data_IF_988009356405
#
_entry.id   IF_988009356405
#
_cell.length_a   1.000
_cell.length_b   1.000
_cell.length_c   1.000
_cell.angle_alpha   90.00
_cell.angle_beta   90.00
_cell.angle_gamma   90.00
#
_symmetry.space_group_name_H-M   'P 1'
#
loop_
_entity.id
_entity.type
_entity.pdbx_description
1 polymer ?
#
# COMPACT_ATOMS: atom_id res chain seq x y z
N UNK A 1 -2.04 -10.00 17.85
CA UNK A 1 -2.39 -8.22 18.04
C UNK A 1 -3.50 -8.29 17.67
N UNK A 2 -4.58 -7.77 18.23
CA UNK A 2 -5.73 -6.52 17.10
C UNK A 2 -6.17 -5.91 17.91
N UNK A 3 -6.06 -4.17 17.15
CA UNK A 3 -6.25 -3.43 17.62
C UNK A 3 -8.16 -3.28 17.77
N UNK A 4 -8.68 -3.14 18.71
CA UNK A 4 -9.88 -3.09 18.83
C UNK A 4 -10.37 -1.71 17.73
N UNK A 5 -11.26 -1.95 17.10
CA UNK A 5 -11.66 -1.44 16.44
C UNK A 5 -11.00 -1.46 15.02
N UNK A 6 -10.18 -2.27 14.45
CA UNK A 6 -9.62 -2.65 13.68
C UNK A 6 -8.19 -1.32 13.90
N UNK A 7 -7.73 -1.93 12.64
CA UNK A 7 -6.12 -1.17 12.15
C UNK A 7 -6.17 0.20 12.01
N UNK A 8 -7.53 0.48 11.32
CA UNK A 8 -7.91 2.13 11.10
C UNK A 8 -7.72 2.81 13.02
N UNK A 9 -7.66 2.30 13.88
CA UNK A 9 -7.29 2.98 15.22
C UNK A 9 -5.90 3.48 15.21
N UNK A 10 -5.02 2.54 14.60
CA UNK A 10 -3.75 3.54 14.70
C UNK A 10 -3.00 4.70 14.09
N UNK A 11 -3.89 4.62 12.73
CA UNK A 11 -3.72 6.40 12.10
C UNK A 11 -4.34 7.29 13.13
N UNK A 12 -5.47 6.86 13.78
CA UNK A 12 -6.58 7.94 14.63
C UNK A 12 -5.81 8.11 15.85
N UNK A 13 -5.24 7.62 16.67
CA UNK A 13 -4.08 7.31 17.52
C UNK A 13 -2.85 8.55 17.46
N UNK A 14 -2.41 8.11 16.03
CA UNK A 14 -1.44 8.85 15.70
C UNK A 14 -1.49 10.38 15.59
N UNK A 15 -2.57 10.21 14.64
CA UNK A 15 -3.15 11.43 14.24
C UNK A 15 -3.39 12.63 15.53
N UNK A 16 -4.09 11.87 16.80
CA UNK A 16 -4.52 12.31 17.43
C UNK A 16 -3.75 13.30 18.57
N UNK A 17 -2.08 11.98 18.71
CA UNK A 17 -0.93 12.52 19.67
C UNK A 17 -0.03 13.48 18.73
N UNK A 18 -0.33 13.67 17.25
CA UNK A 18 -0.06 15.00 16.53
C UNK A 18 0.02 15.76 16.89
N UNK A 19 -1.47 15.77 16.98
CA UNK A 19 -2.44 17.50 17.43
C UNK A 19 -2.04 17.82 18.63
N UNK A 20 -1.76 16.59 19.57
CA UNK A 20 -1.45 16.98 20.62
C UNK A 20 -0.30 17.54 21.12
N UNK A 21 0.67 17.64 20.18
CA UNK A 21 2.41 17.80 20.37
C UNK A 21 2.29 19.12 18.94
N UNK A 22 1.10 19.70 18.89
CA UNK A 22 0.96 21.08 18.14
C UNK A 22 1.19 20.51 16.95
N UNK A 23 1.58 19.69 15.88
CA UNK A 23 1.80 18.95 14.97
C UNK A 23 0.32 19.96 14.23
N UNK A 24 0.48 20.51 13.00
CA UNK A 24 -0.61 20.79 11.86
C UNK A 24 -0.67 20.03 10.80
N UNK A 25 -2.03 19.57 10.35
CA UNK A 25 -2.56 18.40 9.68
C UNK A 25 -3.65 19.43 8.61
N UNK A 26 -3.14 19.71 7.38
CA UNK A 26 -3.38 19.87 6.25
C UNK A 26 -3.99 18.75 5.38
N UNK A 27 -5.34 18.31 5.24
CA UNK A 27 -6.24 17.51 4.03
C UNK A 27 -6.62 17.84 3.00
N UNK A 28 -6.55 17.04 2.03
CA UNK A 28 -7.12 17.96 0.70
C UNK A 28 -6.17 18.93 -0.11
N UNK A 29 -5.12 18.51 0.58
CA UNK A 29 -3.86 19.85 0.05
C UNK A 29 -3.01 19.03 -0.92
N UNK A 30 -3.23 18.52 -1.97
CA UNK A 30 -2.13 17.65 -2.58
C UNK A 30 -0.52 18.89 -2.99
N UNK A 31 0.16 17.88 -3.35
CA UNK A 31 1.59 18.68 -3.63
C UNK A 31 1.95 18.65 -4.92
N UNK A 32 2.06 19.41 -5.84
CA UNK A 32 2.32 19.07 -6.81
C UNK A 32 4.16 19.26 -7.17
N UNK A 33 4.72 19.71 -6.01
CA UNK A 33 6.36 19.98 -6.58
C UNK A 33 6.76 20.31 -5.19
N UNK A 34 8.04 19.48 -5.08
CA UNK A 34 9.11 19.96 -4.02
C UNK A 34 9.98 21.46 -4.63
N UNK A 35 10.22 22.25 -4.00
CA UNK A 35 10.69 23.43 -4.18
C UNK A 35 12.48 23.33 -4.34
N UNK A 36 13.27 23.78 -5.02
CA UNK A 36 14.70 23.48 -4.64
C UNK A 36 15.43 24.87 -5.13
N UNK A 37 16.25 24.96 -4.92
CA UNK A 37 17.61 26.09 -4.93
C UNK A 37 18.59 25.75 -4.72
N UNK A 38 19.79 26.10 -5.60
CA UNK A 38 21.00 25.37 -5.67
C UNK A 38 21.17 23.92 -5.43
N UNK A 39 20.26 23.08 -5.54
CA UNK A 39 19.90 21.85 -5.18
C UNK A 39 19.75 21.29 -3.77
N UNK A 40 18.97 22.38 -2.92
CA UNK A 40 18.64 21.95 -1.57
C UNK A 40 17.21 22.48 -1.40
N UNK A 41 16.35 21.57 -0.36
CA UNK A 41 15.36 21.79 -0.57
C UNK A 41 14.49 23.11 0.04
N UNK A 42 13.69 23.66 -0.05
CA UNK A 42 13.72 24.98 0.14
C UNK A 42 11.78 24.98 0.70
N UNK A 43 11.21 23.83 0.80
CA UNK A 43 9.39 23.84 0.63
C UNK A 43 9.42 23.09 -0.05
N UNK A 44 7.64 23.10 -0.39
CA UNK A 44 6.58 22.75 -1.16
C UNK A 44 5.71 23.92 -2.06
N UNK A 45 5.14 23.65 -2.87
CA UNK A 45 4.13 24.02 -3.77
C UNK A 45 2.97 23.08 -4.26
N UNK A 46 1.85 23.07 -3.78
CA UNK A 46 0.62 22.33 -3.99
C UNK A 46 -0.25 23.15 -5.01
N UNK A 47 -0.99 21.84 -5.34
CA UNK A 47 -1.76 22.02 -6.74
C UNK A 47 -2.22 23.35 -7.38
N UNK A 48 -2.94 24.08 -6.03
CA UNK A 48 -3.25 24.95 -6.09
C UNK A 48 -2.54 26.28 -6.52
N UNK A 49 -0.71 26.40 -6.42
CA UNK A 49 -0.29 27.16 -6.31
C UNK A 49 -0.13 27.93 -5.56
N UNK A 50 -0.32 27.37 -4.59
CA UNK A 50 0.43 27.29 -2.77
C UNK A 50 1.60 27.47 -2.75
N UNK A 51 2.48 28.36 -1.87
CA UNK A 51 3.99 28.17 -1.53
C UNK A 51 4.01 27.83 -0.18
N UNK A 52 4.36 26.38 0.12
CA UNK A 52 4.88 26.35 1.47
C UNK A 52 6.42 26.25 1.49
N UNK A 53 7.28 27.28 2.71
CA UNK A 53 8.17 27.06 2.64
C UNK A 53 9.05 26.55 3.49
N UNK A 54 9.56 25.64 4.06
CA UNK A 54 10.39 25.70 5.39
C UNK A 54 11.84 24.60 5.49
N UNK A 55 12.76 24.80 6.35
CA UNK A 55 13.78 24.61 6.00
C UNK A 55 14.17 22.87 6.14
N UNK A 56 13.47 22.24 6.23
CA UNK A 56 13.14 20.70 5.84
C UNK A 56 12.28 19.84 5.20
N UNK A 57 12.43 19.21 4.31
CA UNK A 57 11.03 18.56 3.42
C UNK A 57 11.53 16.61 3.90
N UNK A 58 10.31 16.02 4.36
CA UNK A 58 10.14 14.70 4.87
C UNK A 58 9.00 14.41 3.88
N UNK A 59 9.38 13.94 3.13
CA UNK A 59 8.08 13.20 1.84
C UNK A 59 7.94 11.61 2.29
N UNK A 60 6.87 11.63 2.08
CA UNK A 60 6.17 9.86 2.47
C UNK A 60 5.76 9.27 1.18
N UNK A 61 5.57 10.41 0.28
CA UNK A 61 4.98 9.39 -0.72
C UNK A 61 6.01 8.78 -1.91
N UNK A 62 5.23 7.96 -2.59
CA UNK A 62 6.09 6.87 -2.93
C UNK A 62 7.40 7.97 -4.01
N UNK A 63 8.93 6.93 -3.44
CA UNK A 63 9.91 7.38 -3.85
C UNK A 63 9.89 7.60 -5.56
N UNK A 64 8.92 6.82 -6.30
CA UNK A 64 9.56 7.08 -7.83
C UNK A 64 8.67 8.77 -8.38
N UNK A 65 7.85 8.72 -7.46
CA UNK A 65 6.32 10.06 -7.44
C UNK A 65 7.87 11.29 -7.07
N UNK A 66 8.09 11.63 -6.05
CA UNK A 66 8.86 12.01 -5.28
C UNK A 66 9.78 12.54 -6.08
N UNK A 67 11.21 11.48 -6.54
CA UNK A 67 11.88 11.74 -7.18
C UNK A 67 11.44 12.33 -9.28
N UNK A 68 10.48 11.69 -9.62
CA UNK A 68 10.44 11.55 -11.07
C UNK A 68 9.20 12.92 -11.21
N UNK A 69 8.51 13.14 -10.01
CA UNK A 69 7.06 13.72 -10.37
C UNK A 69 7.37 15.02 -9.46
N UNK A 70 7.87 15.05 -8.85
CA UNK A 70 7.94 16.43 -7.18
C UNK A 70 8.86 17.01 -7.97
N UNK A 71 10.27 16.53 -8.15
CA UNK A 71 11.09 17.42 -8.23
C UNK A 71 11.71 17.42 -9.66
N UNK A 72 12.11 18.98 -9.97
CA UNK A 72 11.98 19.00 -11.63
C UNK A 72 13.28 18.38 -12.26
N UNK A 73 13.24 18.03 -13.33
CA UNK A 73 14.39 17.26 -14.21
C UNK A 73 15.54 17.83 -13.76
N UNK A 74 15.67 19.17 -13.94
CA UNK A 74 16.68 20.03 -14.22
C UNK A 74 17.88 19.48 -12.30
N UNK A 75 16.93 19.08 -11.63
CA UNK A 75 17.94 19.07 -10.25
C UNK A 75 18.68 17.91 -10.40
N UNK A 76 19.84 18.13 -10.11
CA UNK A 76 20.94 17.43 -10.31
C UNK A 76 22.09 16.13 -9.73
N UNK A 77 21.16 16.44 -8.68
CA UNK A 77 21.57 15.50 -7.46
C UNK A 77 20.86 14.82 -7.16
N UNK A 78 19.22 14.82 -7.63
CA UNK A 78 18.43 13.63 -8.29
C UNK A 78 18.42 12.89 -9.16
N UNK A 79 19.44 13.23 -9.96
CA UNK A 79 19.88 12.07 -11.09
C UNK A 79 20.30 10.70 -10.58
N UNK A 80 21.31 10.67 -9.73
CA UNK A 80 21.57 9.28 -9.22
C UNK A 80 20.76 8.60 -8.85
N UNK A 81 19.42 9.23 -8.09
CA UNK A 81 17.88 8.22 -7.54
C UNK A 81 17.68 7.77 -8.06
N UNK A 82 17.09 8.72 -9.73
CA UNK A 82 16.34 8.67 -10.84
C UNK A 82 17.18 7.15 -11.25
N UNK A 83 17.93 7.36 -11.68
CA UNK A 83 18.80 6.22 -12.34
C UNK A 83 18.56 4.72 -11.17
N UNK A 84 18.73 4.76 -10.41
CA UNK A 84 18.48 3.65 -9.63
C UNK A 84 17.14 3.20 -9.30
N UNK A 85 16.38 3.73 -9.06
CA UNK A 85 14.96 3.39 -9.01
C UNK A 85 14.09 3.16 -10.63
N UNK A 86 14.65 3.56 -11.53
CA UNK A 86 14.67 3.30 -12.71
C UNK A 86 14.69 1.93 -12.51
N UNK A 87 15.81 1.29 -12.19
CA UNK A 87 16.51 -0.12 -12.44
C UNK A 87 15.57 -1.19 -11.49
N UNK A 88 15.23 -0.66 -10.35
CA UNK A 88 14.02 -1.56 -9.27
C UNK A 88 13.25 -2.24 -9.49
N UNK A 89 13.58 -3.84 -9.90
CA UNK A 89 11.85 -4.51 -10.06
C UNK A 89 10.96 -3.55 -8.60
N UNK A 90 9.59 -3.65 -9.60
CA UNK A 90 8.48 -3.34 -8.48
C UNK A 90 7.99 -4.39 -7.67
N UNK A 91 7.49 -4.39 -6.56
CA UNK A 91 6.93 -5.71 -6.01
C UNK A 91 5.55 -5.78 -6.90
N UNK A 92 5.29 -7.14 -6.28
CA UNK A 92 3.70 -7.40 -6.44
C UNK A 92 2.62 -6.31 -6.19
N UNK A 93 1.26 -6.79 -6.55
CA UNK A 93 -0.13 -5.90 -6.29
C UNK A 93 -0.52 -6.57 -5.40
N UNK A 94 -1.46 -6.14 -4.98
CA UNK A 94 -3.00 -7.33 -4.15
C UNK A 94 -4.02 -6.58 -4.47
N UNK A 95 -4.74 -8.05 -4.96
CA UNK A 95 -6.52 -7.71 -5.10
C UNK A 95 -7.19 -8.61 -3.90
N UNK A 96 -7.75 -7.01 -2.92
CA UNK A 96 -8.67 -7.19 -1.94
C UNK A 96 -10.39 -7.44 -2.06
N UNK A 97 -10.90 -8.13 -1.20
CA UNK A 97 -12.23 -8.05 -0.85
C UNK A 97 -12.61 -7.61 0.41
N UNK A 98 -13.74 -6.97 0.68
CA UNK A 98 -13.97 -6.42 2.03
C UNK A 98 -15.38 -6.95 2.38
N UNK A 99 -15.92 -8.31 2.29
CA UNK A 99 -16.88 -9.04 2.66
C UNK A 99 -18.05 -8.62 4.22
N UNK A 100 -18.90 -8.12 4.22
CA UNK A 100 -19.87 -8.28 5.17
C UNK A 100 -20.38 -9.26 5.34
N UNK A 101 -20.47 -10.55 6.37
CA UNK A 101 -21.46 -11.02 6.15
C UNK A 101 -22.56 -11.65 6.78
N UNK A 102 -23.63 -12.32 6.80
CA UNK A 102 -24.77 -12.34 7.36
C UNK A 102 -25.06 -14.06 7.74
N UNK A 103 -24.44 -14.59 9.04
CA UNK A 103 -24.60 -15.62 9.79
C UNK A 103 -25.98 -16.41 9.63
N UNK A 104 -26.97 -15.42 9.50
CA UNK A 104 -28.63 -16.21 9.85
C UNK A 104 -28.74 -16.56 8.28
N UNK A 105 -28.08 -16.29 7.31
CA UNK A 105 -28.28 -16.64 6.32
C UNK A 105 -27.87 -17.97 5.77
N UNK A 106 -27.00 -18.90 6.25
CA UNK A 106 -26.23 -19.87 5.89
C UNK A 106 -25.32 -20.16 6.86
N UNK A 107 -24.86 -21.38 7.02
CA UNK A 107 -24.08 -21.92 7.62
C UNK A 107 -22.65 -21.51 7.84
N UNK A 108 -22.51 -20.71 8.97
CA UNK A 108 -21.09 -19.50 9.90
C UNK A 108 -20.09 -21.02 9.62
N UNK A 109 -18.84 -20.82 9.47
CA UNK A 109 -17.59 -21.44 9.49
C UNK A 109 -16.88 -20.73 10.77
N UNK A 110 -16.19 -21.61 11.48
CA UNK A 110 -15.41 -20.89 12.09
C UNK A 110 -13.80 -20.97 11.57
N UNK A 111 -13.31 -19.69 11.48
CA UNK A 111 -11.95 -19.17 11.38
C UNK A 111 -11.33 -18.27 12.34
N UNK A 112 -9.71 -18.62 12.18
CA UNK A 112 -8.81 -18.26 13.04
C UNK A 112 -9.21 -16.54 12.40
N UNK A 113 -8.11 -15.61 13.55
CA UNK A 113 -7.95 -13.89 13.05
C UNK A 113 -7.44 -14.11 11.71
N UNK A 114 -6.36 -15.05 11.85
CA UNK A 114 -5.29 -14.86 10.38
C UNK A 114 -5.80 -16.35 9.87
N UNK A 115 -6.07 -16.41 7.81
CA UNK A 115 -6.22 -17.96 7.62
C UNK A 115 -5.46 -17.83 6.62
N UNK A 116 -4.43 -18.68 5.78
CA UNK A 116 -3.73 -19.12 4.34
C UNK A 116 -4.43 -20.10 3.72
N UNK A 117 -4.99 -19.78 2.85
CA UNK A 117 -5.49 -20.83 1.82
C UNK A 117 -4.28 -21.12 0.50
N UNK A 118 -3.33 -21.99 0.57
CA UNK A 118 -2.51 -22.54 -0.74
C UNK A 118 -3.30 -23.21 -1.59
N UNK A 119 -3.12 -22.57 -3.07
CA UNK A 119 -3.32 -23.37 -4.47
C UNK A 119 -2.35 -24.41 -4.48
N UNK A 120 -2.95 -25.67 -4.95
CA UNK A 120 -2.41 -26.69 -5.26
C UNK A 120 -0.98 -26.46 -5.82
N UNK A 121 -0.92 -26.10 -7.07
CA UNK A 121 0.49 -25.17 -7.67
C UNK A 121 0.94 -23.96 -7.02
N UNK A 122 1.96 -23.59 -6.10
CA UNK A 122 1.74 -22.52 -5.33
C UNK A 122 3.09 -21.84 -6.45
N UNK A 123 3.96 -22.35 -7.65
CA UNK A 123 4.73 -21.46 -8.23
C UNK A 123 3.72 -21.19 -9.67
N UNK A 124 2.46 -21.49 -10.02
CA UNK A 124 1.90 -21.35 -11.07
C UNK A 124 1.65 -19.78 -11.05
N UNK A 125 1.30 -19.42 -9.93
CA UNK A 125 0.84 -18.22 -8.51
C UNK A 125 2.05 -16.99 -9.62
N UNK A 126 3.01 -17.08 -9.20
CA UNK A 126 4.25 -16.44 -9.29
C UNK A 126 4.50 -16.10 -11.05
N UNK A 127 4.58 -17.11 -11.59
CA UNK A 127 4.79 -17.36 -12.77
C UNK A 127 3.30 -16.68 -14.16
N UNK A 128 1.89 -16.66 -13.24
CA UNK A 128 0.85 -15.77 -13.96
C UNK A 128 1.54 -14.22 -13.74
N UNK A 129 2.05 -14.00 -12.01
CA UNK A 129 1.75 -12.37 -11.73
C UNK A 129 2.94 -12.12 -12.67
N UNK A 130 4.33 -12.87 -12.32
CA UNK A 130 5.65 -11.97 -13.13
C UNK A 130 5.51 -11.90 -14.34
N UNK A 131 5.67 -13.32 -14.75
CA UNK A 131 5.94 -13.93 -16.10
C UNK A 131 4.29 -13.31 -17.38
N UNK A 132 3.72 -14.16 -17.01
CA UNK A 132 2.38 -13.98 -17.96
C UNK A 132 1.33 -12.19 -17.58
N UNK A 133 1.71 -11.95 -16.70
CA UNK A 133 0.98 -10.59 -16.00
C UNK A 133 -0.02 -10.58 -16.24
N UNK A 134 -0.84 -11.49 -15.63
CA UNK A 134 -2.47 -11.80 -15.67
C UNK A 134 -2.71 -12.30 -13.84
N UNK A 135 -4.68 -11.96 -13.73
CA UNK A 135 -5.26 -12.34 -12.66
C UNK A 135 -4.78 -14.04 -12.49
N UNK A 136 -4.99 -14.31 -10.60
CA UNK A 136 -4.30 -15.54 -10.94
C UNK A 136 -5.29 -16.28 -10.51
N UNK A 137 -5.51 -17.53 -11.31
CA UNK A 137 -7.16 -18.20 -11.42
C UNK A 137 -6.84 -19.16 -10.38
N UNK A 138 -5.74 -19.53 -9.47
CA UNK A 138 -5.65 -20.14 -8.20
C UNK A 138 -4.75 -19.75 -7.59
N UNK A 139 -5.33 -18.29 -7.02
CA UNK A 139 -4.12 -17.65 -5.56
C UNK A 139 -4.11 -18.34 -4.11
N UNK A 140 -3.03 -17.94 -3.67
CA UNK A 140 -3.01 -17.93 -2.70
C UNK A 140 -4.30 -17.05 -1.86
N UNK A 141 -4.84 -17.50 -1.01
CA UNK A 141 -6.04 -16.56 -0.01
C UNK A 141 -5.58 -16.49 1.20
N UNK A 142 -5.15 -15.01 1.56
CA UNK A 142 -5.28 -14.52 3.08
C UNK A 142 -6.52 -13.97 3.42
N UNK A 143 -7.17 -14.53 4.50
CA UNK A 143 -8.33 -13.96 5.18
C UNK A 143 -7.68 -13.58 6.82
N UNK A 144 -8.14 -12.10 6.46
CA UNK A 144 -8.52 -11.56 7.91
C UNK A 144 -9.82 -11.69 8.35
N UNK A 145 -9.78 -12.45 9.71
CA UNK A 145 -11.23 -12.66 10.13
C UNK A 145 -11.43 -12.05 11.64
N UNK A 146 -11.70 -11.16 11.96
CA UNK A 146 -11.55 -10.52 13.28
C UNK A 146 -12.70 -11.07 14.11
N UNK A 147 -12.50 -11.21 14.94
CA UNK A 147 -13.38 -11.30 15.96
C UNK A 147 -13.40 -10.54 16.84
N UNK A 148 -14.01 -9.52 16.68
CA UNK A 148 -13.96 -8.14 17.51
C UNK A 148 -15.27 -7.69 16.64
N UNK A 149 -16.34 -7.72 18.28
CA UNK A 149 -17.86 -7.24 18.07
C UNK A 149 -17.70 -5.21 17.60
N UNK A 150 -16.77 -4.50 18.08
CA UNK A 150 -16.93 -3.16 17.44
C UNK A 150 -16.43 -2.81 16.04
N UNK A 151 -16.05 -3.68 15.11
CA UNK A 151 -16.14 -3.79 13.95
C UNK A 151 -16.83 -4.36 12.64
N UNK A 152 -18.41 -4.80 13.73
CA UNK A 152 -19.62 -5.28 13.08
C UNK A 152 -21.05 -4.37 14.14
N UNK A 153 -21.92 -4.47 13.33
CA UNK A 153 -23.50 -3.86 13.77
C UNK A 153 -24.21 -4.81 14.69
N UNK A 154 -24.01 -6.20 14.62
CA UNK A 154 -24.94 -6.96 15.07
C UNK A 154 -24.11 -9.11 15.28
N UNK A 155 -24.61 -9.63 15.99
CA UNK A 155 -24.17 -10.59 17.04
C UNK A 155 -23.75 -11.97 15.60
N UNK A 156 -24.56 -11.94 14.56
CA UNK A 156 -24.64 -12.84 13.75
C UNK A 156 -24.13 -12.40 12.16
N UNK A 157 -23.12 -11.47 12.62
CA UNK A 157 -22.23 -10.17 10.91
C UNK A 157 -20.71 -10.47 11.86
N UNK A 158 -20.32 -10.50 10.20
CA UNK A 158 -18.48 -10.94 10.38
C UNK A 158 -18.13 -9.99 8.94
N UNK A 159 -17.06 -9.34 9.29
CA UNK A 159 -16.14 -8.57 8.38
C UNK A 159 -15.15 -9.44 7.89
N UNK A 160 -14.95 -9.90 7.08
CA UNK A 160 -13.65 -10.31 6.41
C UNK A 160 -12.53 -9.32 5.31
N UNK A 161 -11.76 -9.38 5.94
CA UNK A 161 -10.86 -9.37 4.48
C UNK A 161 -10.13 -10.15 4.12
N UNK A 162 -10.26 -10.25 2.81
CA UNK A 162 -9.57 -11.76 1.72
C UNK A 162 -8.66 -10.43 1.12
N UNK A 163 -7.42 -10.90 1.10
CA UNK A 163 -6.32 -10.50 -0.19
C UNK A 163 -5.75 -11.63 -0.76
N UNK A 164 -5.15 -11.72 -2.15
CA UNK A 164 -4.60 -12.33 -2.91
C UNK A 164 -3.77 -10.99 -3.75
N UNK A 165 -2.82 -12.30 -3.83
CA UNK A 165 -1.56 -11.53 -4.49
C UNK A 165 -2.12 -11.26 -6.10
N UNK A 166 -2.01 -10.08 -6.87
CA UNK A 166 -1.94 -9.56 -8.16
C UNK A 166 -0.74 -9.31 -8.64
N UNK A 167 -1.10 -8.93 -10.43
CA UNK A 167 -0.72 -8.43 -11.17
C UNK A 167 -0.60 -6.94 -11.12
N UNK A 168 0.30 -6.11 -11.28
CA UNK A 168 0.48 -4.72 -11.10
C UNK A 168 -0.69 -3.99 -12.20
N UNK A 169 -0.98 -3.16 -12.16
CA UNK A 169 -1.54 -2.37 -13.44
C UNK A 169 -1.08 -1.90 -14.11
N UNK A 170 -0.63 -2.20 -15.27
CA UNK A 170 0.22 -1.77 -16.48
C UNK A 170 -0.46 -1.66 -17.72
N UNK A 171 -1.34 -0.81 -18.23
CA UNK A 171 -2.00 -0.78 -19.12
C UNK A 171 -1.21 -1.16 -20.48
N UNK A 172 -0.06 -0.60 -20.68
CA UNK A 172 0.59 -0.89 -21.54
C UNK A 172 1.46 -1.76 -21.92
N UNK A 173 2.27 -2.71 -20.86
CA UNK A 173 2.82 -3.94 -20.76
C UNK A 173 2.32 -5.30 -20.19
N UNK A 174 1.13 -5.00 -19.62
CA UNK A 174 0.39 -6.21 -18.70
C UNK A 174 -0.58 -6.11 -18.51
N UNK A 175 -1.31 -6.35 -17.17
CA UNK A 175 -2.86 -6.22 -17.06
C UNK A 175 -3.44 -5.03 -17.10
N UNK A 176 -4.26 -4.63 -17.71
CA UNK A 176 -5.28 -3.27 -17.13
C UNK A 176 -6.78 -3.87 -16.54
N UNK A 177 -6.13 -3.81 -15.18
CA UNK A 177 -7.48 -3.57 -14.06
C UNK A 177 -8.62 -2.79 -14.28
N UNK A 178 -8.81 -1.60 -15.48
CA UNK A 178 -10.29 -1.54 -15.59
C UNK A 178 -11.14 -2.64 -16.11
N UNK A 179 -10.61 -3.46 -16.55
CA UNK A 179 -11.01 -4.71 -17.00
C UNK A 179 -11.22 -5.53 -16.02
N UNK A 180 -12.63 -6.66 -16.12
CA UNK A 180 -12.65 -8.14 -15.73
C UNK A 180 -12.18 -8.16 -13.65
N UNK A 181 -12.36 -6.80 -13.48
CA UNK A 181 -12.05 -6.67 -11.63
C UNK A 181 -13.05 -7.81 -11.50
N UNK A 182 -14.80 -6.92 -11.54
CA UNK A 182 -15.89 -7.70 -11.14
C UNK A 182 -15.73 -9.25 -10.97
N UNK A 183 -15.74 -9.71 -12.24
CA UNK A 183 -15.68 -11.38 -12.63
C UNK A 183 -14.41 -12.05 -11.81
N UNK A 184 -13.29 -10.86 -11.66
CA UNK A 184 -12.17 -11.69 -10.78
C UNK A 184 -12.87 -11.64 -9.02
N UNK A 185 -13.56 -10.66 -8.42
CA UNK A 185 -13.92 -10.86 -7.61
C UNK A 185 -15.32 -12.18 -7.44
N UNK A 186 -16.02 -12.00 -8.16
CA UNK A 186 -16.86 -13.29 -7.89
C UNK A 186 -16.24 -14.67 -8.46
N UNK A 187 -15.00 -14.90 -9.30
CA UNK A 187 -14.29 -15.80 -9.14
C UNK A 187 -13.95 -15.98 -7.55
N UNK A 188 -13.30 -15.06 -6.88
CA UNK A 188 -12.66 -15.80 -5.64
C UNK A 188 -13.75 -16.14 -4.77
N UNK A 189 -14.64 -14.87 -4.49
CA UNK A 189 -15.68 -15.77 -3.37
C UNK A 189 -16.57 -17.27 -4.03
N UNK A 190 -16.34 -17.56 -5.47
CA UNK A 190 -16.54 -19.03 -5.76
C UNK A 190 -15.30 -19.79 -5.28
N UNK A 191 -14.29 -19.75 -4.80
CA UNK A 191 -12.86 -19.94 -4.68
C UNK A 191 -13.08 -20.65 -2.94
N UNK A 192 -13.53 -19.48 -2.27
CA UNK A 192 -14.04 -19.07 -0.91
C UNK A 192 -14.98 -20.28 -0.97
N UNK A 193 -15.69 -20.45 -1.71
CA UNK A 193 -17.32 -21.70 -1.65
C UNK A 193 -16.31 -22.70 -1.42
N UNK A 194 -15.91 -23.69 -2.92
CA UNK A 194 -15.45 -24.63 -3.10
C UNK A 194 -14.36 -24.84 -1.88
N UNK A 195 -13.66 -23.84 -1.26
CA UNK A 195 -12.56 -24.24 0.31
C UNK A 195 -13.60 -24.89 1.24
N UNK A 196 -15.05 -24.72 1.02
CA UNK A 196 -16.05 -24.86 2.40
C UNK A 196 -16.46 -23.45 3.20
N UNK A 197 -15.76 -22.71 2.88
CA UNK A 197 -15.93 -21.39 3.50
C UNK A 197 -17.47 -20.51 3.60
N UNK A 198 -18.60 -21.02 2.82
CA UNK A 198 -20.10 -20.88 2.44
C UNK A 198 -20.20 -19.37 2.63
N UNK A 199 -19.20 -18.38 1.65
CA UNK A 199 -19.26 -17.06 1.57
C UNK A 199 -20.86 -16.64 0.76
N UNK A 200 -20.62 -17.26 -0.09
CA UNK A 200 -21.43 -16.35 -1.27
C UNK A 200 -23.06 -16.50 -0.60
N UNK A 201 -23.42 -17.31 0.16
CA UNK A 201 -24.96 -17.67 1.07
C UNK A 201 -24.60 -17.10 2.12
N UNK A 202 -23.89 -16.59 2.58
CA UNK A 202 -24.00 -15.45 3.97
C UNK A 202 -23.34 -13.52 3.39
N UNK A 203 -23.17 -13.77 2.04
CA UNK A 203 -22.82 -12.39 1.50
C UNK A 203 -23.41 -11.03 1.27
N UNK A 204 -23.42 -10.58 3.04
CA UNK A 204 -24.43 -8.82 2.63
C UNK A 204 -23.97 -7.79 2.16
N UNK A 205 -22.50 -7.44 1.58
CA UNK A 205 -21.70 -6.88 1.30
C UNK A 205 -20.77 -6.90 0.92
N UNK A 206 -20.22 -6.74 -0.71
CA UNK A 206 -18.70 -7.12 -0.82
C UNK A 206 -18.32 -6.04 -1.91
N UNK A 207 -16.84 -5.13 -1.11
CA UNK A 207 -16.44 -4.31 -2.02
C UNK A 207 -15.14 -4.63 -2.98
N UNK A 208 -14.47 -4.88 -3.60
CA UNK A 208 -13.06 -5.12 -3.56
C UNK A 208 -12.65 -4.19 -4.09
N UNK A 209 -10.99 -4.15 -4.10
CA UNK A 209 -10.05 -3.36 -4.45
C UNK A 209 -8.83 -3.66 -5.61
N UNK A 210 -9.02 -2.97 -6.09
CA UNK A 210 -7.93 -3.46 -7.50
C UNK A 210 -6.37 -2.82 -7.35
N UNK A 211 -5.54 -3.56 -8.12
CA UNK A 211 -4.40 -2.38 -8.03
C UNK A 211 -4.69 -1.32 -8.47
N UNK A 212 -5.27 -0.74 -9.56
CA UNK A 212 -6.18 0.66 -10.20
C UNK A 212 -6.63 1.70 -9.00
N UNK A 213 -6.86 0.62 -8.00
CA UNK A 213 -7.76 1.58 -6.91
C UNK A 213 -6.94 2.00 -6.21
N UNK A 214 -5.80 1.20 -5.78
CA UNK A 214 -4.58 1.33 -4.85
C UNK A 214 -3.60 1.61 -5.57
N UNK A 215 -3.37 1.88 -6.71
CA UNK A 215 -2.29 3.43 -7.17
C UNK A 215 -3.25 4.69 -7.35
N UNK A 216 -4.48 4.67 -7.99
CA UNK A 216 -4.93 6.01 -7.36
C UNK A 216 -5.19 6.48 -5.64
N UNK A 217 -5.93 5.38 -4.73
CA UNK A 217 -5.90 5.75 -3.13
C UNK A 217 -4.62 6.48 -2.69
N UNK A 218 -3.46 5.55 -3.07
CA UNK A 218 -2.43 5.13 -2.10
C UNK A 218 -1.57 6.34 -3.03
N UNK A 219 -1.43 6.34 -4.37
CA UNK A 219 -0.39 7.32 -4.90
C UNK A 219 0.67 5.97 -5.41
N UNK A 220 0.44 4.80 -5.18
CA UNK A 220 0.84 3.81 -5.21
C UNK A 220 1.43 3.25 -6.82
N UNK A 221 2.84 3.43 -7.34
CA UNK A 221 2.93 3.03 -8.91
C UNK A 221 2.48 1.11 -9.18
N UNK A 222 1.38 1.58 -9.77
CA UNK A 222 0.56 0.15 -10.26
C UNK A 222 -0.05 -0.59 -9.80
N UNK A 223 -0.27 -0.05 -7.97
CA UNK A 223 -0.88 -0.51 -6.59
C UNK A 223 0.38 -1.85 -6.27
N UNK A 224 0.97 -1.44 -6.46
CA UNK A 224 2.46 -2.41 -5.39
C UNK A 224 2.34 -2.04 -4.28
N UNK A 225 2.08 -2.74 -3.32
CA UNK A 225 1.72 -2.85 -1.79
C UNK A 225 3.33 -3.00 -1.12
N UNK A 226 4.18 -3.30 -1.42
CA UNK A 226 5.38 -3.28 -0.45
C UNK A 226 6.47 -2.19 -1.47
N UNK A 227 6.45 -1.25 -2.33
CA UNK A 227 7.30 -0.21 -3.12
C UNK A 227 7.94 -1.54 -3.48
N UNK A 228 9.72 -1.28 -3.34
CA UNK A 228 10.49 -1.81 -4.52
C UNK A 228 10.19 -3.78 -4.31
N UNK A 229 10.42 -4.62 -4.89
CA UNK A 229 10.19 -6.15 -4.48
C UNK A 229 11.66 -6.20 -3.55
N UNK A 230 11.34 -7.46 -2.71
CA UNK A 230 12.62 -8.39 -2.26
C UNK A 230 12.46 -9.40 -2.78
N UNK A 231 12.32 -9.53 -3.91
CA UNK A 231 12.62 -11.01 -4.93
C UNK A 231 14.66 -11.06 -4.39
N UNK A 232 15.01 -10.24 -4.67
CA UNK A 232 16.71 -10.38 -3.81
C UNK A 232 17.23 -9.75 -3.15
N UNK A 233 18.31 -9.79 -2.53
CA UNK A 233 19.03 -8.97 -1.76
C UNK A 233 19.61 -7.72 -1.98
N UNK A 234 19.68 -7.95 -3.80
CA UNK A 234 20.30 -6.87 -4.15
C UNK A 234 19.34 -5.71 -4.64
N UNK A 235 17.87 -6.59 -4.45
CA UNK A 235 16.45 -5.27 -4.55
C UNK A 235 16.48 -4.62 -3.21
N UNK A 236 17.09 -4.84 -1.84
CA UNK A 236 17.02 -3.95 -0.87
C UNK A 236 17.94 -2.85 -1.15
N UNK A 237 19.18 -2.94 -2.18
CA UNK A 237 19.85 -1.49 -2.06
C UNK A 237 19.43 -0.53 -3.04
N UNK A 238 18.29 -1.06 -3.89
CA UNK A 238 17.54 -0.37 -4.84
C UNK A 238 17.03 0.42 -4.54
N UNK A 239 16.17 0.06 -3.20
CA UNK A 239 15.37 1.49 -1.78
C UNK A 239 15.83 2.98 -1.70
N UNK A 240 15.23 3.90 -1.75
CA UNK A 240 15.30 4.75 -1.76
C UNK A 240 15.98 5.20 -0.79
N UNK A 241 17.24 6.41 -0.47
CA UNK A 241 17.67 6.55 0.88
C UNK A 241 16.67 7.72 1.72
N UNK A 242 16.89 6.96 2.81
CA UNK A 242 16.41 8.05 3.87
C UNK A 242 16.56 9.72 3.90
N UNK A 243 17.82 9.80 3.74
CA UNK A 243 18.78 11.16 3.43
C UNK A 243 18.75 11.38 1.57
N UNK A 244 18.38 11.95 1.37
CA UNK A 244 18.74 12.78 -0.22
C UNK A 244 19.70 12.86 -0.55
N UNK A 245 20.04 12.66 -2.19
CA UNK A 245 21.61 13.46 -2.40
C UNK A 245 20.77 15.18 -2.53
N UNK A 246 19.51 15.66 -2.81
CA UNK A 246 18.57 16.72 -2.75
C UNK A 246 18.89 17.47 -1.06
N UNK A 247 19.59 18.52 -0.73
CA UNK A 247 19.85 19.26 0.74
C UNK A 247 18.66 18.79 1.10
N UNK A 248 18.75 18.96 2.58
CA UNK A 248 17.28 19.13 2.91
C UNK A 248 16.25 18.48 2.99
N UNK A 249 16.28 17.49 1.92
CA UNK A 249 15.36 16.48 1.44
C UNK A 249 15.13 15.02 2.40
N UNK A 250 14.22 14.52 2.86
CA UNK A 250 14.04 13.13 3.48
C UNK A 250 12.91 12.26 3.01
N UNK A 251 12.88 11.01 2.48
CA UNK A 251 12.55 9.94 2.00
C UNK A 251 12.36 9.43 3.48
N UNK A 252 10.73 8.84 3.98
CA UNK A 252 10.28 7.72 4.18
C UNK A 252 9.01 6.78 3.98
N UNK A 253 8.63 5.91 4.58
CA UNK A 253 7.32 5.25 3.84
C UNK A 253 8.18 3.41 3.37
N UNK A 254 6.64 2.85 3.07
CA UNK A 254 7.71 1.74 2.12
C UNK A 254 8.05 1.51 0.60
N UNK A 255 8.17 2.71 0.16
CA UNK A 255 9.00 2.92 -1.21
C UNK A 255 10.80 3.57 -0.44
N UNK A 256 10.95 3.48 0.79
CA UNK A 256 11.92 3.90 1.15
C UNK A 256 12.84 3.01 2.25
N UNK A 257 13.74 3.41 1.95
CA UNK A 257 14.25 2.36 3.00
C UNK A 257 13.81 2.31 4.41
N UNK A 258 13.55 1.34 5.81
CA UNK A 258 14.31 -0.07 5.12
C UNK A 258 13.44 -0.76 4.17
N UNK A 259 11.78 -0.50 3.64
CA UNK A 259 11.07 -0.70 3.42
C UNK A 259 9.61 -1.07 3.71
N UNK A 260 8.52 -1.89 2.76
CA UNK A 260 7.56 -1.80 2.95
C UNK A 260 6.81 -2.67 4.21
N UNK A 261 5.63 -2.40 4.99
CA UNK A 261 5.49 -3.05 6.15
C UNK A 261 5.48 -2.34 7.11
N UNK A 262 4.39 -2.39 7.72
CA UNK A 262 3.87 -1.59 8.80
C UNK A 262 4.74 -1.65 9.97
N UNK A 263 6.32 -1.97 9.93
CA UNK A 263 7.26 -2.45 11.44
C UNK A 263 8.05 -1.74 10.51
N UNK A 264 9.00 -1.48 8.96
CA UNK A 264 9.66 -1.42 8.79
C UNK A 264 9.22 0.28 7.98
N UNK A 265 7.98 0.51 8.09
CA UNK A 265 7.66 1.79 7.61
C UNK A 265 7.83 2.71 8.84
N UNK A 266 8.13 2.02 10.37
CA UNK A 266 7.99 3.02 11.82
C UNK A 266 9.07 3.14 11.65
N UNK A 267 10.22 1.89 11.56
CA UNK A 267 12.05 2.24 11.74
C UNK A 267 11.76 3.27 10.54
N UNK A 268 11.29 3.26 9.30
CA UNK A 268 11.72 4.43 8.22
C UNK A 268 11.67 5.65 8.96
N UNK A 269 10.19 6.00 9.80
CA UNK A 269 10.46 7.39 10.14
C UNK A 269 10.96 7.68 11.30
N UNK A 270 11.45 6.33 12.44
CA UNK A 270 12.27 6.69 13.46
C UNK A 270 13.98 6.99 12.75
N UNK A 271 14.77 6.28 11.78
CA UNK A 271 15.75 6.86 11.05
C UNK A 271 15.63 8.04 10.55
N UNK A 272 14.77 8.38 10.10
CA UNK A 272 14.37 10.12 9.75
C UNK A 272 14.65 11.07 10.59
N UNK A 273 14.10 10.87 11.62
CA UNK A 273 14.05 11.45 13.10
C UNK A 273 15.54 11.41 13.70
N UNK A 274 15.84 10.38 14.08
CA UNK A 274 17.44 10.60 14.18
C UNK A 274 18.06 11.29 13.34
N UNK A 275 18.08 11.01 11.95
CA UNK A 275 19.16 11.72 10.90
C UNK A 275 19.13 13.14 11.10
N UNK A 276 17.54 13.52 11.27
CA UNK A 276 17.14 15.38 11.60
C UNK A 276 17.61 15.37 12.97
N UNK A 277 17.80 15.12 13.79
CA UNK A 277 17.81 15.52 15.16
C UNK A 277 16.67 16.13 16.03
N UNK A 278 17.06 15.72 17.35
CA UNK A 278 16.00 16.74 18.58
C UNK A 278 15.86 18.58 17.43
N UNK A 279 13.97 18.59 17.71
CA UNK A 279 13.92 20.03 17.87
C UNK A 279 14.72 20.73 18.65
#
# INVERSE_FOLDING_TARGET
WHITGGIGKLSEALETRCRELGVKIYLNKKVAKINTSANCATGITLENGEVITSDLVVANADSEIVYNNLIEPSVKSAKPERRKLKKASKSLAGFSLLLGLDNSKGTAVQLQHHNVYFPNNYDAEFDQIFDKQVPVSDPTIYICAPNDKTMVKGENKEAWFVLVNAPRHDPENGWDWRNGAQEYASAIVKKLDQLGLNVSQRLDYMEYRTPLDLQNYAMAPGGSIYGTSSNSAQSAFLRARNRSKVKNLYCVGGSAHPGGGLPLVGISADIVAEIIGKA
#
